data_IF_447988816417
#
_entry.id   IF_447988816417
#
_cell.length_a   1.000
_cell.length_b   1.000
_cell.length_c   1.000
_cell.angle_alpha   90.00
_cell.angle_beta   90.00
_cell.angle_gamma   90.00
#
_symmetry.space_group_name_H-M   'P 1'
#
loop_
_entity.id
_entity.type
_entity.pdbx_description
1 polymer ?
#
# COMPACT_ATOMS: atom_id res chain seq x y z
N UNK A 1 -28.20 7.58 76.23
CA UNK A 1 -28.02 6.59 75.92
C UNK A 1 -26.85 5.87 75.71
N UNK A 2 -26.52 5.23 76.66
CA UNK A 2 -25.80 3.82 77.01
C UNK A 2 -23.60 4.23 76.19
N UNK A 3 -22.88 3.54 76.59
CA UNK A 3 -21.86 3.69 77.26
C UNK A 3 -21.07 2.41 76.83
N UNK A 4 -20.04 1.99 76.61
CA UNK A 4 -19.00 0.81 76.95
C UNK A 4 -18.11 0.29 75.14
N UNK A 5 -16.81 0.78 75.40
CA UNK A 5 -15.29 0.32 75.94
C UNK A 5 -15.08 -1.03 76.18
N UNK A 6 -14.18 -1.58 75.89
CA UNK A 6 -13.17 -2.39 76.67
C UNK A 6 -11.95 -2.90 75.65
N UNK A 7 -11.32 -2.60 75.74
CA UNK A 7 -9.99 -3.24 75.44
C UNK A 7 -9.51 -4.63 75.97
N UNK A 8 -8.82 -5.64 75.32
CA UNK A 8 -7.86 -6.59 76.11
C UNK A 8 -6.83 -7.45 75.24
N UNK A 9 -5.66 -7.19 75.32
CA UNK A 9 -4.20 -7.68 75.03
C UNK A 9 -4.46 -9.10 75.13
N UNK A 10 -3.65 -10.07 74.43
CA UNK A 10 -3.55 -11.50 75.26
C UNK A 10 -1.91 -11.95 74.11
N UNK A 11 -0.64 -11.89 74.32
CA UNK A 11 0.28 -12.65 74.20
C UNK A 11 -0.07 -14.31 74.44
N UNK A 12 0.66 -15.31 73.89
CA UNK A 12 1.32 -16.60 74.09
C UNK A 12 1.89 -17.34 72.81
N UNK A 13 3.18 -17.06 72.67
CA UNK A 13 4.36 -17.90 72.76
C UNK A 13 4.19 -19.16 71.91
N UNK A 14 5.27 -19.02 71.07
CA UNK A 14 5.67 -20.20 70.24
C UNK A 14 6.35 -21.57 71.47
N UNK A 15 6.36 -22.78 70.76
CA UNK A 15 7.44 -24.02 71.22
C UNK A 15 8.29 -24.14 70.68
N UNK A 16 9.58 -24.25 70.48
CA UNK A 16 10.77 -24.27 69.96
C UNK A 16 10.89 -25.67 69.23
N UNK A 17 11.63 -25.96 67.88
CA UNK A 17 12.70 -26.48 68.15
C UNK A 17 12.67 -28.42 68.06
N UNK A 18 12.65 -28.51 66.59
CA UNK A 18 13.97 -29.96 66.47
C UNK A 18 14.58 -29.70 64.96
N UNK A 19 16.02 -30.10 65.54
CA UNK A 19 16.58 -29.81 63.83
C UNK A 19 17.33 -31.11 63.33
N UNK A 20 18.34 -30.97 61.74
CA UNK A 20 18.50 -31.74 61.61
C UNK A 20 17.99 -32.94 60.41
N UNK A 21 18.18 -32.84 59.36
CA UNK A 21 19.63 -32.56 59.04
C UNK A 21 19.43 -32.47 56.85
N UNK A 22 20.98 -32.15 56.53
CA UNK A 22 21.42 -31.60 55.21
C UNK A 22 21.74 -33.12 55.19
N UNK A 23 21.81 -32.69 53.42
CA UNK A 23 22.28 -33.97 52.32
C UNK A 23 22.18 -35.23 51.97
N UNK A 24 21.17 -35.32 51.07
CA UNK A 24 21.15 -36.37 50.35
C UNK A 24 21.30 -35.70 48.80
N UNK A 25 21.82 -35.58 47.76
CA UNK A 25 22.17 -35.04 46.43
C UNK A 25 21.39 -36.52 45.57
N UNK A 26 20.92 -36.23 44.60
CA UNK A 26 20.76 -36.92 42.83
C UNK A 26 19.74 -38.07 43.24
N UNK A 27 19.19 -37.95 41.80
CA UNK A 27 18.27 -38.73 41.38
C UNK A 27 16.64 -38.57 41.44
N UNK A 28 16.17 -37.77 41.15
CA UNK A 28 14.54 -38.26 40.12
C UNK A 28 14.65 -36.92 38.86
N UNK A 29 15.73 -36.65 38.45
CA UNK A 29 15.38 -36.45 36.73
C UNK A 29 14.10 -36.25 36.02
N UNK A 30 13.78 -35.12 35.35
CA UNK A 30 13.60 -34.83 34.39
C UNK A 30 11.82 -34.40 34.28
N UNK A 31 11.44 -33.91 35.61
CA UNK A 31 9.90 -33.49 35.25
C UNK A 31 9.69 -32.21 34.05
N UNK A 32 9.38 -32.94 33.05
CA UNK A 32 8.81 -31.77 32.04
C UNK A 32 8.83 -30.32 31.99
N UNK A 33 9.94 -30.27 30.79
CA UNK A 33 9.88 -28.69 30.47
C UNK A 33 8.48 -28.78 29.09
N UNK A 34 7.39 -28.96 29.99
CA UNK A 34 6.56 -28.84 29.36
C UNK A 34 6.67 -27.25 28.41
N UNK A 35 6.73 -26.69 27.05
CA UNK A 35 6.78 -26.26 25.83
C UNK A 35 5.53 -26.27 25.98
N UNK A 36 4.59 -24.85 27.08
CA UNK A 36 2.99 -24.63 26.83
C UNK A 36 2.87 -24.16 25.56
N UNK A 37 2.40 -24.79 24.40
CA UNK A 37 2.32 -24.21 23.24
C UNK A 37 1.33 -23.43 23.47
N UNK A 38 2.04 -22.08 22.70
CA UNK A 38 1.34 -21.02 22.71
C UNK A 38 1.05 -20.63 21.27
N UNK A 39 -0.21 -19.46 21.10
CA UNK A 39 -1.02 -18.90 20.20
C UNK A 39 -0.86 -17.11 19.50
N UNK A 40 -0.36 -17.07 19.10
CA UNK A 40 -0.27 -15.95 18.59
C UNK A 40 -1.18 -14.72 18.18
N UNK A 41 -1.85 -13.87 18.64
CA UNK A 41 -3.11 -12.89 18.29
C UNK A 41 -1.83 -11.80 17.35
N UNK A 42 -2.43 -12.01 16.12
CA UNK A 42 -2.13 -11.13 15.24
C UNK A 42 -3.01 -10.38 14.57
N UNK A 43 -2.18 -8.56 14.71
CA UNK A 43 -3.16 -7.89 13.65
C UNK A 43 -2.74 -8.06 12.50
N UNK A 44 -2.92 -8.08 11.32
CA UNK A 44 -3.18 -7.79 10.33
C UNK A 44 -3.34 -6.67 9.53
N UNK A 45 -3.14 -5.52 8.91
CA UNK A 45 -3.64 -4.57 8.58
C UNK A 45 -2.70 -4.48 6.96
N UNK A 46 -3.99 -4.16 6.44
CA UNK A 46 -3.21 -3.63 4.61
C UNK A 46 -2.62 -2.05 4.84
N UNK A 47 -1.68 -2.23 4.49
CA UNK A 47 -1.32 -0.48 4.37
C UNK A 47 -1.89 -0.06 3.02
N UNK A 48 -1.59 1.33 3.34
CA UNK A 48 -1.66 2.40 2.08
C UNK A 48 -3.40 2.11 1.51
N UNK A 49 -3.89 1.31 2.25
CA UNK A 49 -5.52 1.70 1.96
C UNK A 49 -6.27 2.23 3.33
N UNK A 50 -7.08 3.25 2.34
CA UNK A 50 -8.26 4.08 3.63
C UNK A 50 -10.00 3.78 2.81
N UNK A 51 -10.77 3.89 3.81
CA UNK A 51 -10.46 3.63 4.93
C UNK A 51 -9.88 2.53 5.50
N UNK A 52 -9.65 1.95 6.77
CA UNK A 52 -8.32 0.54 7.02
C UNK A 52 -8.97 -0.24 7.10
N UNK A 53 -8.50 -1.71 6.81
CA UNK A 53 -8.91 -2.85 6.27
C UNK A 53 -7.63 -3.77 6.86
N UNK A 54 -8.17 -4.32 8.28
CA UNK A 54 -7.54 -4.92 8.74
C UNK A 54 -8.23 -6.73 9.44
N UNK A 55 -7.50 -7.45 9.89
CA UNK A 55 -8.11 -8.72 10.36
C UNK A 55 -7.25 -9.18 11.76
N UNK A 56 -7.74 -9.55 12.61
CA UNK A 56 -7.22 -9.88 13.88
C UNK A 56 -7.74 -11.30 14.06
N UNK A 57 -5.95 -12.27 14.29
CA UNK A 57 -6.47 -13.47 14.17
C UNK A 57 -5.52 -14.48 15.18
N UNK A 58 -5.90 -15.61 15.44
CA UNK A 58 -5.13 -16.36 16.35
C UNK A 58 -4.03 -17.66 15.45
N UNK A 59 -3.40 -17.68 15.21
CA UNK A 59 -2.47 -18.49 14.60
C UNK A 59 -1.58 -19.58 15.99
N UNK A 60 -1.14 -20.59 15.33
CA UNK A 60 -0.10 -21.39 16.13
C UNK A 60 0.87 -20.67 16.01
N UNK A 61 2.10 -20.64 16.85
CA UNK A 61 3.26 -19.99 17.63
C UNK A 61 4.57 -21.28 16.84
N UNK A 62 4.00 -22.32 16.23
CA UNK A 62 4.69 -23.23 15.46
C UNK A 62 4.59 -23.82 13.99
N UNK A 63 3.51 -22.50 13.58
CA UNK A 63 2.90 -22.38 12.47
C UNK A 63 4.02 -21.53 11.68
N UNK A 64 4.67 -22.44 10.09
CA UNK A 64 5.14 -21.88 8.79
C UNK A 64 5.20 -20.40 8.15
N UNK A 65 5.82 -19.99 7.93
CA UNK A 65 5.59 -18.60 6.91
C UNK A 65 4.97 -19.08 5.98
N UNK A 66 4.94 -19.87 5.56
CA UNK A 66 4.11 -20.37 4.23
C UNK A 66 2.35 -20.77 4.85
N UNK A 67 2.22 -21.25 6.25
CA UNK A 67 0.97 -21.45 7.17
C UNK A 67 0.20 -19.77 7.20
N UNK A 68 1.11 -19.12 7.94
CA UNK A 68 0.76 -17.38 8.07
C UNK A 68 0.29 -16.75 6.42
N UNK A 69 0.95 -17.30 5.32
CA UNK A 69 0.55 -17.10 3.98
C UNK A 69 -0.98 -17.26 3.74
N UNK A 70 -1.01 -18.54 3.89
CA UNK A 70 -2.19 -19.43 3.85
C UNK A 70 -3.21 -18.80 4.41
N UNK A 71 -3.32 -18.51 6.06
CA UNK A 71 -3.83 -17.65 6.85
C UNK A 71 -4.10 -16.23 6.68
N UNK A 72 -3.69 -15.61 5.86
CA UNK A 72 -3.66 -13.98 4.97
C UNK A 72 -4.78 -14.20 4.00
N UNK A 73 -4.14 -15.09 2.76
CA UNK A 73 -5.02 -15.10 2.27
C UNK A 73 -6.54 -15.49 2.48
N UNK A 74 -6.45 -16.82 2.97
CA UNK A 74 -7.83 -17.13 4.01
C UNK A 74 -8.43 -16.43 4.80
N UNK A 75 -7.77 -15.38 5.53
CA UNK A 75 -8.53 -14.62 6.40
C UNK A 75 -8.76 -13.56 5.98
N UNK A 76 -8.29 -13.20 5.31
CA UNK A 76 -8.10 -11.09 4.93
C UNK A 76 -8.88 -11.27 3.72
N UNK A 77 -8.83 -11.79 2.90
CA UNK A 77 -9.13 -11.29 1.30
C UNK A 77 -9.99 -11.95 0.08
N UNK A 78 -10.25 -13.13 0.09
CA UNK A 78 -11.01 -13.84 -0.95
C UNK A 78 -10.00 -13.59 -2.18
N UNK A 79 -8.79 -13.41 -2.18
CA UNK A 79 -7.74 -13.79 -2.99
C UNK A 79 -7.65 -15.27 -3.05
N UNK A 80 -6.77 -15.82 -4.97
CA UNK A 80 -7.25 -16.75 -5.35
C UNK A 80 -5.74 -17.42 -5.14
N UNK A 81 -4.77 -16.63 -4.27
CA UNK A 81 -3.50 -17.10 -4.26
C UNK A 81 -2.46 -17.15 -5.86
N UNK A 82 -2.99 -16.60 -6.89
CA UNK A 82 -2.56 -16.32 -8.10
C UNK A 82 -1.15 -15.67 -8.60
N UNK A 83 -0.78 -15.50 -7.33
CA UNK A 83 0.47 -13.90 -7.55
C UNK A 83 1.82 -14.41 -6.42
N UNK A 84 2.94 -14.04 -6.64
CA UNK A 84 4.62 -14.23 -5.62
C UNK A 84 3.90 -13.69 -4.60
N UNK A 85 3.91 -13.53 -3.49
CA UNK A 85 4.50 -13.60 -2.42
C UNK A 85 5.77 -13.47 -2.24
N UNK A 86 6.37 -12.20 -0.55
CA UNK A 86 7.18 -12.92 0.24
C UNK A 86 6.98 -11.87 1.90
N UNK A 87 7.87 -12.32 2.62
CA UNK A 87 7.80 -11.24 4.39
C UNK A 87 9.00 -10.67 4.45
N UNK A 88 9.13 -9.55 5.24
CA UNK A 88 10.12 -8.90 4.95
C UNK A 88 9.79 -8.35 7.12
N UNK A 89 11.09 -9.28 7.65
CA UNK A 89 11.57 -8.57 8.73
C UNK A 89 11.90 -7.02 8.79
N UNK A 90 12.11 -6.93 10.07
CA UNK A 90 12.56 -5.77 10.62
C UNK A 90 13.91 -5.48 10.43
N UNK A 91 14.84 -6.40 10.44
CA UNK A 91 15.94 -6.90 10.21
C UNK A 91 16.55 -6.24 8.58
N UNK A 92 15.01 -6.43 7.73
CA UNK A 92 15.66 -6.80 5.89
C UNK A 92 15.87 -8.16 5.65
N UNK A 93 15.44 -8.86 6.83
CA UNK A 93 15.71 -10.35 6.19
C UNK A 93 14.62 -10.68 5.54
N UNK A 94 14.78 -11.66 4.36
CA UNK A 94 14.18 -12.06 3.36
C UNK A 94 13.87 -13.48 3.63
N UNK A 95 12.26 -13.61 3.43
CA UNK A 95 11.34 -14.95 3.69
C UNK A 95 10.31 -15.02 2.53
N UNK A 96 10.78 -16.36 1.94
CA UNK A 96 10.23 -16.51 0.28
C UNK A 96 9.94 -17.72 0.07
N UNK A 97 8.92 -17.97 -0.91
CA UNK A 97 8.26 -19.20 -1.10
C UNK A 97 9.31 -19.68 -2.25
N UNK A 98 10.13 -20.71 -1.25
CA UNK A 98 11.56 -21.54 -2.68
C UNK A 98 10.41 -22.59 -1.90
N UNK A 99 9.74 -23.63 -2.57
CA UNK A 99 9.25 -24.78 -2.92
C UNK A 99 10.56 -25.53 -3.25
N UNK A 100 10.92 -26.77 -2.38
CA UNK A 100 12.09 -27.66 -2.36
C UNK A 100 11.76 -28.49 -3.30
N UNK A 101 10.33 -28.29 -4.30
CA UNK A 101 10.04 -29.10 -4.95
C UNK A 101 10.27 -28.31 -6.93
N UNK A 102 9.85 -27.11 -6.59
CA UNK A 102 10.03 -26.42 -8.07
C UNK A 102 11.47 -25.74 -8.41
N UNK A 103 12.52 -26.89 -9.20
CA UNK A 103 13.11 -26.02 -9.42
C UNK A 103 13.12 -25.04 -10.50
N UNK A 104 11.91 -24.86 -10.95
CA UNK A 104 11.48 -23.66 -11.91
C UNK A 104 11.71 -22.34 -12.03
N UNK A 105 11.31 -21.95 -10.77
CA UNK A 105 11.33 -20.50 -10.32
C UNK A 105 12.42 -19.80 -10.61
N UNK A 106 12.72 -19.49 -11.62
CA UNK A 106 14.78 -19.00 -11.70
C UNK A 106 14.05 -17.52 -11.29
N UNK A 107 13.48 -16.81 -11.12
CA UNK A 107 13.08 -15.41 -10.34
C UNK A 107 13.82 -15.56 -8.88
N UNK A 108 13.33 -16.55 -8.31
CA UNK A 108 13.69 -16.52 -6.93
C UNK A 108 15.46 -17.26 -7.02
N UNK A 109 15.43 -18.07 -7.64
CA UNK A 109 16.63 -18.94 -8.00
C UNK A 109 18.02 -17.46 -8.50
N UNK A 110 17.62 -16.48 -9.23
CA UNK A 110 18.03 -15.21 -9.81
C UNK A 110 18.29 -14.09 -8.94
N UNK A 111 17.14 -13.92 -7.81
CA UNK A 111 17.17 -12.90 -6.64
C UNK A 111 18.01 -13.59 -5.59
N UNK A 112 17.61 -14.41 -5.27
CA UNK A 112 18.16 -15.02 -3.86
C UNK A 112 19.74 -15.14 -3.47
N UNK A 113 19.72 -13.89 -2.64
CA UNK A 113 20.09 -14.16 -1.62
C UNK A 113 18.83 -14.67 -0.55
N UNK A 114 18.32 -14.89 -0.44
CA UNK A 114 17.33 -15.38 0.22
C UNK A 114 17.49 -15.65 1.89
N UNK A 115 17.55 -15.28 2.74
CA UNK A 115 17.93 -15.61 4.17
C UNK A 115 16.84 -16.43 4.47
N UNK A 116 15.93 -16.69 4.31
CA UNK A 116 15.17 -17.99 4.92
C UNK A 116 13.83 -18.56 3.82
N UNK A 117 13.46 -19.43 4.13
CA UNK A 117 12.69 -20.20 3.28
C UNK A 117 11.44 -20.43 4.22
N UNK A 118 10.34 -20.15 3.52
CA UNK A 118 8.89 -20.02 4.20
C UNK A 118 8.43 -21.25 4.52
N UNK A 119 8.54 -22.12 3.77
CA UNK A 119 7.92 -23.74 4.46
C UNK A 119 9.53 -24.50 5.79
N UNK A 120 9.87 -23.81 5.77
CA UNK A 120 11.12 -24.45 6.82
C UNK A 120 11.21 -23.62 8.14
N UNK A 121 10.81 -21.80 7.81
CA UNK A 121 10.68 -21.03 9.07
C UNK A 121 9.72 -20.79 9.33
N UNK A 122 9.54 -21.35 10.85
CA UNK A 122 8.24 -20.93 12.02
C UNK A 122 7.94 -19.19 12.01
N UNK A 123 7.01 -19.18 12.44
CA UNK A 123 6.24 -17.39 12.34
C UNK A 123 7.22 -17.28 13.88
N UNK A 124 7.16 -18.01 14.96
CA UNK A 124 8.23 -17.63 16.21
C UNK A 124 10.02 -17.19 15.98
N UNK A 125 10.31 -17.33 14.65
CA UNK A 125 11.46 -16.90 14.60
C UNK A 125 11.65 -15.32 14.48
N UNK A 126 10.75 -14.70 14.31
CA UNK A 126 10.13 -13.62 14.15
C UNK A 126 9.17 -13.00 14.74
N UNK A 127 8.63 -13.42 15.08
CA UNK A 127 7.17 -13.31 15.86
C UNK A 127 6.94 -13.63 16.87
N UNK A 128 7.86 -13.75 17.97
CA UNK A 128 8.38 -14.09 19.35
C UNK A 128 7.95 -13.46 20.57
N UNK A 129 7.45 -12.12 20.18
CA UNK A 129 7.14 -11.13 21.43
C UNK A 129 6.08 -10.34 21.08
N UNK A 130 5.37 -9.29 21.91
CA UNK A 130 4.17 -8.44 21.70
C UNK A 130 5.25 -7.46 21.13
N UNK A 131 4.39 -6.97 20.18
CA UNK A 131 5.35 -5.44 19.14
C UNK A 131 5.88 -6.10 18.17
N UNK A 132 6.42 -7.47 17.91
CA UNK A 132 7.29 -8.04 16.72
C UNK A 132 6.68 -8.18 15.58
N UNK A 133 6.98 -7.63 14.32
CA UNK A 133 6.58 -7.31 13.03
C UNK A 133 7.07 -8.11 11.89
N UNK A 134 6.17 -8.35 11.17
CA UNK A 134 6.67 -7.88 9.71
C UNK A 134 6.06 -7.46 8.55
N UNK A 135 6.44 -7.58 7.48
CA UNK A 135 5.33 -7.49 6.33
C UNK A 135 5.50 -7.98 5.32
N UNK A 136 3.88 -8.34 4.58
CA UNK A 136 4.06 -9.57 3.81
C UNK A 136 3.39 -8.31 2.60
N UNK A 137 4.07 -8.97 1.38
CA UNK A 137 3.95 -8.30 0.13
C UNK A 137 3.33 -9.53 -0.50
N UNK A 138 2.32 -8.83 -1.26
CA UNK A 138 1.13 -9.93 -2.07
C UNK A 138 1.26 -9.31 -3.42
N UNK A 139 1.45 -10.43 -5.00
CA UNK A 139 1.30 -9.67 -5.90
C UNK A 139 2.73 -8.56 -6.49
N UNK A 140 3.63 -8.95 -7.02
CA UNK A 140 4.77 -7.76 -7.11
C UNK A 140 4.72 -6.94 -7.84
N UNK A 141 3.17 -6.95 -8.87
CA UNK A 141 2.55 -5.87 -9.37
C UNK A 141 2.31 -4.95 -9.25
N UNK A 142 1.18 -5.34 -8.28
CA UNK A 142 0.00 -4.38 -7.80
C UNK A 142 0.73 -4.06 -5.89
N UNK A 143 2.07 -4.75 -5.76
CA UNK A 143 2.35 -4.75 -3.99
C UNK A 143 1.54 -4.45 -3.59
N UNK A 144 0.73 -5.05 -3.13
CA UNK A 144 -0.23 -5.11 -1.75
C UNK A 144 0.61 -5.27 -0.42
N UNK A 145 0.90 -4.37 0.26
CA UNK A 145 2.01 -4.49 1.73
C UNK A 145 1.00 -4.91 2.65
N UNK A 146 1.19 -5.75 3.54
CA UNK A 146 0.45 -6.02 4.85
C UNK A 146 1.48 -6.19 5.98
N UNK A 147 1.02 -5.22 7.18
CA UNK A 147 2.03 -5.09 8.77
C UNK A 147 1.35 -6.15 9.34
N UNK A 148 2.18 -6.96 10.04
CA UNK A 148 1.44 -8.26 10.62
C UNK A 148 2.43 -7.82 12.25
N UNK A 149 1.81 -7.70 13.16
CA UNK A 149 1.80 -7.42 14.34
C UNK A 149 1.32 -8.63 15.19
N UNK A 150 2.28 -9.02 16.40
CA UNK A 150 2.23 -9.55 17.57
C UNK A 150 1.28 -8.69 18.61
N UNK A 151 -0.06 -9.05 18.81
CA UNK A 151 -0.75 -8.20 19.77
C UNK A 151 -0.51 -8.46 20.91
N UNK A 152 -0.97 -9.56 20.66
CA UNK A 152 -0.70 -11.34 21.83
C UNK A 152 -0.09 -12.07 21.93
N UNK A 153 0.66 -13.08 23.15
CA UNK A 153 1.13 -14.16 23.34
C UNK A 153 -0.05 -15.20 24.19
N UNK A 154 -0.58 -15.91 23.81
CA UNK A 154 -1.73 -16.90 24.54
C UNK A 154 -1.39 -18.35 24.69
N UNK A 155 -1.47 -18.52 25.75
CA UNK A 155 -1.70 -20.15 26.09
C UNK A 155 -2.40 -20.93 24.83
N UNK A 156 -2.41 -21.86 24.00
CA UNK A 156 -3.22 -22.41 22.99
C UNK A 156 -4.19 -23.50 23.99
N UNK A 157 -5.24 -23.42 23.64
CA UNK A 157 -6.39 -24.22 23.97
C UNK A 157 -6.74 -25.29 23.05
N UNK A 158 -6.80 -26.93 23.94
CA UNK A 158 -6.39 -27.87 22.91
C UNK A 158 -7.61 -28.03 22.39
N UNK A 159 -9.01 -27.51 22.97
CA UNK A 159 -10.41 -27.71 22.01
C UNK A 159 -10.78 -26.80 21.14
N UNK A 160 -9.75 -25.87 20.28
CA UNK A 160 -10.13 -25.19 19.27
C UNK A 160 -9.72 -25.33 18.51
N UNK A 161 -9.90 -24.97 16.78
CA UNK A 161 -8.94 -25.12 15.85
C UNK A 161 -8.55 -23.81 15.27
N UNK A 162 -7.50 -23.74 14.73
CA UNK A 162 -6.71 -22.40 14.51
C UNK A 162 -6.25 -22.78 13.55
N UNK A 163 -6.34 -21.21 12.39
CA UNK A 163 -6.45 -20.09 13.06
C UNK A 163 -7.78 -19.71 12.98
N UNK A 164 -7.68 -18.75 14.04
CA UNK A 164 -9.17 -18.07 14.27
C UNK A 164 -9.36 -16.43 14.04
N UNK A 165 -10.10 -16.45 13.01
CA UNK A 165 -10.74 -15.14 13.02
C UNK A 165 -11.34 -14.51 14.27
N UNK A 166 -10.55 -13.22 14.94
CA UNK A 166 -11.57 -12.96 16.08
C UNK A 166 -12.25 -11.42 15.83
N UNK A 167 -11.68 -10.77 14.69
CA UNK A 167 -11.96 -9.42 14.46
C UNK A 167 -11.86 -9.12 13.62
N UNK A 168 -12.39 -8.25 12.40
CA UNK A 168 -11.92 -7.10 11.17
C UNK A 168 -12.63 -6.19 10.86
N UNK A 169 -12.31 -5.26 9.80
CA UNK A 169 -12.89 -4.46 9.35
C UNK A 169 -13.03 -3.78 7.77
N UNK A 170 -13.82 -4.08 7.10
CA UNK A 170 -14.27 -3.85 5.50
C UNK A 170 -13.83 -4.83 4.74
N UNK A 171 -14.45 -4.94 3.37
CA UNK A 171 -13.67 -6.04 2.75
C UNK A 171 -12.59 -5.46 1.98
N UNK A 172 -12.00 -6.62 1.52
CA UNK A 172 -10.56 -6.54 0.92
C UNK A 172 -10.70 -6.19 -0.32
N UNK A 173 -9.66 -5.28 -1.19
CA UNK A 173 -9.64 -4.93 -2.37
C UNK A 173 -10.10 -6.53 -3.44
N UNK A 174 -10.91 -6.25 -4.24
CA UNK A 174 -10.63 -7.36 -5.38
C UNK A 174 -9.43 -7.67 -6.11
N UNK A 175 -9.37 -8.72 -6.51
CA UNK A 175 -8.07 -9.25 -6.88
C UNK A 175 -8.41 -8.87 -8.77
N UNK A 176 -6.58 -7.89 -9.02
CA UNK A 176 -6.60 -7.45 -10.38
C UNK A 176 -7.47 -6.23 -10.16
N UNK A 177 -7.70 -5.80 -9.47
CA UNK A 177 -8.65 -4.28 -8.87
C UNK A 177 -6.69 -3.32 -9.35
N UNK A 178 -5.79 -3.57 -9.67
CA UNK A 178 -4.91 -2.76 -10.31
C UNK A 178 -3.68 -2.04 -8.97
N UNK A 179 -3.82 -2.59 -7.86
CA UNK A 179 -2.71 -2.25 -6.51
C UNK A 179 -3.97 -1.26 -5.65
N UNK A 180 -3.54 -0.24 -4.75
CA UNK A 180 -3.84 0.24 -3.87
C UNK A 180 -4.01 1.67 -4.57
N UNK A 181 -3.85 1.92 -5.59
CA UNK A 181 -4.33 3.13 -6.41
C UNK A 181 -5.54 2.71 -7.39
N UNK A 182 -5.92 1.24 -7.89
CA UNK A 182 -6.17 1.13 -8.77
C UNK A 182 -8.00 0.55 -7.86
N UNK A 183 -7.88 0.33 -6.30
CA UNK A 183 -9.03 0.35 -5.55
C UNK A 183 -9.47 1.31 -4.88
N UNK A 184 -8.43 2.36 -4.92
CA UNK A 184 -9.09 3.86 -4.70
C UNK A 184 -9.85 4.43 -5.46
N UNK A 185 -9.86 4.01 -6.72
CA UNK A 185 -10.04 4.38 -8.00
C UNK A 185 -11.89 4.09 -8.13
N UNK A 186 -11.73 2.83 -7.36
CA UNK A 186 -13.35 1.99 -7.71
C UNK A 186 -13.63 2.27 -6.28
N UNK A 187 -12.73 2.83 -5.23
CA UNK A 187 -13.84 3.56 -4.07
C UNK A 187 -14.49 4.36 -4.32
N UNK A 188 -14.00 5.75 -5.00
CA UNK A 188 -14.57 6.29 -6.14
C UNK A 188 -15.14 6.49 -6.68
N UNK A 189 -15.04 5.47 -7.84
CA UNK A 189 -16.23 5.49 -8.52
C UNK A 189 -17.53 4.81 -7.84
N UNK A 190 -17.46 3.72 -6.87
CA UNK A 190 -18.40 3.06 -6.22
C UNK A 190 -18.92 3.96 -5.11
N UNK A 191 -17.98 5.22 -5.02
CA UNK A 191 -19.30 6.36 -4.01
C UNK A 191 -19.67 7.01 -4.89
N UNK A 192 -20.05 6.83 -6.46
CA UNK A 192 -20.28 8.25 -7.81
C UNK A 192 -21.16 7.48 -8.26
N UNK A 193 -22.20 6.82 -8.15
CA UNK A 193 -23.31 6.30 -9.43
C UNK A 193 -23.16 6.86 -10.50
N UNK A 194 -23.33 8.49 -10.92
CA UNK A 194 -22.82 9.17 -11.58
C UNK A 194 -21.28 9.37 -12.32
N UNK A 195 -20.60 8.48 -12.09
CA UNK A 195 -19.40 8.81 -12.69
C UNK A 195 -19.39 8.21 -13.84
N UNK A 196 -18.66 8.60 -14.84
CA UNK A 196 -18.65 8.01 -16.13
C UNK A 196 -18.12 6.01 -16.20
N UNK A 197 -17.36 6.22 -16.16
CA UNK A 197 -16.85 4.64 -15.47
C UNK A 197 -17.90 3.66 -14.62
N UNK A 198 -18.81 3.86 -13.95
CA UNK A 198 -19.78 3.30 -13.21
C UNK A 198 -20.15 2.11 -13.56
N UNK A 199 -20.79 2.48 -14.99
CA UNK A 199 -20.98 0.83 -15.63
C UNK A 199 -20.30 0.11 -16.14
N UNK A 200 -18.62 0.56 -16.48
CA UNK A 200 -17.81 -0.38 -17.23
C UNK A 200 -17.22 -1.09 -15.89
N UNK A 201 -16.98 -0.23 -15.06
CA UNK A 201 -15.86 -0.50 -13.32
C UNK A 201 -16.50 -1.21 -12.69
N UNK A 202 -17.61 -0.75 -12.05
CA UNK A 202 -19.28 -1.06 -11.17
C UNK A 202 -19.79 -2.23 -11.85
N UNK A 203 -20.62 -2.55 -12.83
CA UNK A 203 -21.84 -2.97 -12.88
C UNK A 203 -21.28 -4.12 -13.49
N UNK A 204 -20.24 -3.97 -14.45
CA UNK A 204 -19.44 -5.06 -15.28
C UNK A 204 -18.55 -5.66 -14.63
N UNK A 205 -17.14 -4.72 -14.37
CA UNK A 205 -15.85 -5.54 -13.73
C UNK A 205 -16.05 -6.24 -12.59
N UNK A 206 -16.61 -5.10 -11.55
CA UNK A 206 -16.22 -5.43 -10.03
C UNK A 206 -17.62 -6.74 -10.33
N UNK A 207 -18.76 -6.39 -10.62
CA UNK A 207 -19.77 -7.48 -10.14
C UNK A 207 -19.19 -9.17 -10.85
N UNK A 208 -18.58 -8.93 -11.79
CA UNK A 208 -18.08 -10.48 -12.27
C UNK A 208 -16.59 -10.85 -11.52
N UNK A 209 -15.56 -9.96 -10.99
CA UNK A 209 -14.95 -10.45 -10.01
C UNK A 209 -15.12 -11.05 -8.81
N UNK A 210 -15.79 -9.68 -8.10
CA UNK A 210 -16.17 -9.86 -6.94
C UNK A 210 -17.60 -9.55 -6.69
N UNK A 211 -18.66 -10.53 -7.20
CA UNK A 211 -20.26 -10.25 -7.20
C UNK A 211 -20.30 -9.92 -5.86
N UNK A 212 -21.24 -9.10 -5.25
CA UNK A 212 -21.95 -8.70 -3.95
C UNK A 212 -20.60 -8.20 -3.20
N UNK A 213 -19.54 -7.65 -3.94
CA UNK A 213 -18.93 -6.36 -3.00
C UNK A 213 -19.56 -5.53 -2.26
N UNK A 214 -19.11 -5.24 -0.81
CA UNK A 214 -19.40 -4.14 -0.51
C UNK A 214 -18.12 -3.71 -0.21
N UNK A 215 -17.93 -2.53 0.19
CA UNK A 215 -16.27 -2.11 0.59
C UNK A 215 -16.25 -2.02 1.91
N UNK A 216 -17.43 -1.71 2.66
CA UNK A 216 -18.13 -1.45 4.10
C UNK A 216 -17.99 -2.78 4.93
N UNK A 217 -18.53 -3.80 3.85
CA UNK A 217 -18.50 -5.35 4.71
C UNK A 217 -17.96 -5.56 5.36
N UNK A 218 -17.60 -6.54 6.61
CA UNK A 218 -17.00 -7.77 7.00
C UNK A 218 -17.69 -8.37 7.78
N UNK A 219 -17.81 -9.94 7.77
CA UNK A 219 -18.84 -10.89 8.61
C UNK A 219 -17.20 -11.80 8.76
N UNK A 220 -17.86 -11.87 10.06
CA UNK A 220 -17.00 -12.63 10.81
C UNK A 220 -17.44 -14.66 11.23
N UNK A 221 -18.34 -14.72 10.10
CA UNK A 221 -19.35 -16.04 10.40
C UNK A 221 -19.36 -16.57 8.83
N UNK A 222 -19.32 -15.78 8.08
CA UNK A 222 -19.46 -15.71 6.39
C UNK A 222 -18.55 -17.10 5.89
N UNK A 223 -19.07 -18.42 5.48
CA UNK A 223 -18.31 -19.27 4.92
C UNK A 223 -17.29 -18.68 3.92
N UNK A 224 -16.45 -19.14 3.64
CA UNK A 224 -15.48 -18.56 2.41
C UNK A 224 -15.97 -18.92 0.72
N UNK A 225 -16.57 -18.72 0.23
CA UNK A 225 -17.06 -19.10 -0.99
C UNK A 225 -15.94 -19.18 -2.24
N UNK A 226 -15.38 -19.99 -2.90
CA UNK A 226 -14.47 -20.11 -3.81
C UNK A 226 -15.69 -20.62 -4.60
N UNK A 227 -16.46 -20.22 -5.51
CA UNK A 227 -16.87 -20.70 -6.85
C UNK A 227 -17.39 -19.14 -7.59
N UNK A 228 -16.43 -18.56 -8.59
CA UNK A 228 -17.19 -17.98 -10.05
C UNK A 228 -16.59 -18.66 -11.16
N UNK A 229 -17.43 -19.04 -12.08
CA UNK A 229 -17.08 -19.58 -13.64
C UNK A 229 -16.67 -18.17 -14.68
N UNK A 230 -15.72 -18.26 -15.21
CA UNK A 230 -15.47 -17.14 -16.28
C UNK A 230 -16.66 -16.83 -17.02
N UNK A 231 -16.15 -15.65 -17.48
CA UNK A 231 -17.26 -15.50 -18.87
C UNK A 231 -16.49 -15.11 -19.96
N UNK A 232 -16.92 -15.73 -20.86
CA UNK A 232 -16.97 -15.80 -22.44
C UNK A 232 -17.42 -14.21 -23.14
N UNK A 233 -16.13 -14.33 -23.79
CA UNK A 233 -16.70 -13.05 -25.00
C UNK A 233 -17.78 -12.62 -25.35
N UNK A 234 -17.94 -11.41 -26.42
CA UNK A 234 -19.01 -10.92 -26.66
C UNK A 234 -18.89 -9.73 -27.49
N UNK A 235 -18.99 -9.51 -28.54
CA UNK A 235 -18.52 -8.55 -29.47
C UNK A 235 -19.17 -7.07 -29.25
N UNK A 236 -18.15 -6.05 -29.21
CA UNK A 236 -18.49 -4.36 -29.08
C UNK A 236 -18.99 -4.00 -30.60
N UNK A 237 -19.94 -2.96 -30.63
CA UNK A 237 -20.71 -1.92 -31.32
C UNK A 237 -19.64 -0.96 -31.07
N UNK A 238 -19.49 0.04 -32.55
CA UNK A 238 -18.90 1.26 -32.37
C UNK A 238 -20.07 2.40 -32.22
N UNK A 239 -19.84 3.62 -31.47
CA UNK A 239 -20.45 4.94 -32.63
C UNK A 239 -19.55 6.18 -32.36
N UNK A 240 -18.72 7.15 -33.11
CA UNK A 240 -18.28 7.90 -33.28
C UNK A 240 -18.47 9.51 -32.97
N UNK A 241 -18.05 9.91 -32.29
CA UNK A 241 -18.46 11.71 -31.62
C UNK A 241 -17.68 12.44 -32.21
N UNK A 242 -17.79 13.62 -33.32
CA UNK A 242 -17.23 14.52 -33.72
C UNK A 242 -15.97 15.05 -32.81
N UNK A 243 -14.74 15.13 -34.02
CA UNK A 243 -13.47 16.29 -33.43
C UNK A 243 -13.19 17.34 -34.10
N UNK A 244 -13.40 18.23 -32.97
CA UNK A 244 -12.89 19.71 -33.09
C UNK A 244 -11.30 19.85 -33.20
N UNK A 245 -10.75 19.89 -34.09
CA UNK A 245 -9.29 20.11 -34.40
C UNK A 245 -8.47 20.87 -34.00
N UNK A 246 -7.75 20.91 -32.55
CA UNK A 246 -6.94 21.88 -31.66
C UNK A 246 -5.39 22.66 -32.61
N UNK A 247 -5.62 23.30 -32.54
CA UNK A 247 -4.36 24.12 -33.41
C UNK A 247 -3.00 23.67 -32.74
N UNK A 248 -2.24 23.54 -33.67
CA UNK A 248 -0.83 23.07 -33.26
C UNK A 248 -0.09 24.46 -33.03
N UNK A 249 0.42 24.58 -31.78
CA UNK A 249 1.38 25.73 -31.07
C UNK A 249 0.20 26.20 -30.38
N UNK A 250 -1.13 25.83 -29.79
CA UNK A 250 -1.39 26.38 -28.79
C UNK A 250 -1.44 25.75 -27.12
N UNK A 251 -1.56 26.85 -26.56
CA UNK A 251 -1.19 27.02 -24.93
C UNK A 251 -2.09 26.19 -24.22
N UNK A 252 -1.54 25.09 -23.74
CA UNK A 252 -2.81 24.47 -22.66
C UNK A 252 -2.52 24.82 -21.44
N UNK A 253 -3.40 25.11 -20.59
CA UNK A 253 -3.38 25.37 -19.06
C UNK A 253 -3.65 24.12 -18.15
N UNK A 254 -2.73 23.62 -17.60
CA UNK A 254 -3.10 22.39 -17.03
C UNK A 254 -3.00 22.91 -15.49
N UNK A 255 -4.05 21.86 -14.72
CA UNK A 255 -4.09 21.39 -13.32
C UNK A 255 -3.60 20.59 -12.81
N UNK A 256 -2.87 20.37 -11.95
CA UNK A 256 -1.98 19.22 -11.68
C UNK A 256 -2.15 19.20 -10.30
N UNK A 257 -2.82 18.03 -9.52
CA UNK A 257 -2.86 17.66 -8.49
C UNK A 257 -2.08 16.44 -7.68
N UNK A 258 -1.46 16.00 -6.85
CA UNK A 258 -1.12 15.38 -6.18
C UNK A 258 -1.94 14.50 -5.33
N UNK A 259 -2.61 13.26 -5.95
CA UNK A 259 -3.59 12.65 -5.56
C UNK A 259 -2.95 11.68 -4.08
N UNK A 260 -3.83 11.72 -3.42
CA UNK A 260 -3.83 11.08 -2.20
C UNK A 260 -3.18 11.39 -0.99
N UNK A 261 -2.94 12.69 -1.17
CA UNK A 261 -2.54 13.78 -0.11
C UNK A 261 -3.48 15.00 0.38
N UNK A 262 -4.20 14.92 1.52
CA UNK A 262 -4.63 16.04 1.97
C UNK A 262 -4.00 16.92 3.29
N UNK A 263 -4.09 18.07 3.31
CA UNK A 263 -4.84 19.15 2.17
C UNK A 263 -4.06 18.87 0.55
N UNK A 264 -4.80 19.25 -0.28
CA UNK A 264 -4.16 19.29 -1.41
C UNK A 264 -3.28 19.77 -1.56
N UNK A 265 -1.60 19.18 -2.74
CA UNK A 265 -0.95 19.76 -2.89
C UNK A 265 -1.07 19.71 -4.55
N UNK A 266 -0.93 21.11 -5.28
CA UNK A 266 -1.33 21.21 -6.71
C UNK A 266 -0.52 22.51 -7.26
N UNK A 267 -0.71 22.55 -8.42
CA UNK A 267 0.44 23.02 -9.43
C UNK A 267 -0.42 23.67 -10.62
N UNK A 268 -0.41 24.66 -11.14
CA UNK A 268 -1.41 25.53 -12.25
C UNK A 268 -0.06 25.71 -13.74
N UNK A 269 0.25 25.03 -14.66
CA UNK A 269 1.16 25.42 -15.45
C UNK A 269 0.55 25.81 -16.73
N UNK A 270 1.13 26.56 -17.46
CA UNK A 270 0.62 26.53 -19.17
C UNK A 270 2.35 26.28 -20.03
N UNK A 271 1.57 25.44 -20.92
CA UNK A 271 2.81 24.66 -21.56
C UNK A 271 2.40 24.82 -23.09
N UNK A 272 3.21 24.32 -24.29
CA UNK A 272 2.91 24.47 -25.53
C UNK A 272 2.13 22.97 -25.79
N UNK A 273 0.94 22.84 -26.77
CA UNK A 273 0.93 21.49 -26.95
C UNK A 273 1.31 20.50 -27.79
N UNK A 274 2.37 21.14 -28.26
CA UNK A 274 3.73 20.70 -29.59
C UNK A 274 4.65 20.00 -28.90
N UNK A 275 4.66 20.42 -27.47
CA UNK A 275 6.06 19.85 -26.01
C UNK A 275 5.70 18.79 -26.14
N UNK A 276 6.85 17.42 -25.89
CA UNK A 276 6.97 16.08 -25.73
C UNK A 276 6.29 15.86 -24.28
N UNK A 277 5.50 14.51 -24.01
CA UNK A 277 5.68 14.26 -22.72
C UNK A 277 6.95 14.57 -21.56
N UNK A 278 8.10 14.09 -22.17
CA UNK A 278 9.28 14.16 -21.85
C UNK A 278 9.32 15.47 -21.32
N UNK A 279 8.94 16.82 -22.14
CA UNK A 279 9.24 18.31 -21.67
C UNK A 279 8.44 18.45 -20.53
N UNK A 280 7.31 17.68 -20.82
CA UNK A 280 5.64 17.77 -19.84
C UNK A 280 6.66 17.20 -18.21
N UNK A 281 7.29 15.75 -18.58
CA UNK A 281 7.94 15.71 -17.27
C UNK A 281 9.16 16.37 -16.79
N UNK A 282 9.99 17.18 -17.39
CA UNK A 282 10.39 18.07 -16.95
C UNK A 282 10.09 19.40 -16.55
N UNK A 283 8.77 19.71 -16.56
CA UNK A 283 7.85 20.67 -16.38
C UNK A 283 7.58 20.52 -15.21
N UNK A 284 6.99 19.13 -14.89
CA UNK A 284 6.40 18.91 -13.82
C UNK A 284 7.29 18.60 -12.37
N UNK A 285 8.21 18.29 -12.91
CA UNK A 285 10.00 18.16 -11.83
C UNK A 285 10.05 19.35 -11.01
N UNK A 286 10.40 20.28 -12.11
CA UNK A 286 10.79 21.83 -11.83
C UNK A 286 9.42 22.43 -10.80
N UNK A 287 7.96 22.36 -11.23
CA UNK A 287 7.50 22.74 -10.65
C UNK A 287 6.84 21.95 -9.09
N UNK A 288 7.39 20.40 -9.00
CA UNK A 288 7.04 20.07 -7.82
C UNK A 288 8.51 20.49 -7.03
N UNK A 289 9.51 20.78 -7.64
CA UNK A 289 10.79 20.44 -6.60
C UNK A 289 11.80 19.50 -6.76
N UNK A 290 11.78 18.34 -7.37
CA UNK A 290 11.98 17.27 -7.82
C UNK A 290 13.50 17.26 -9.19
N UNK A 291 13.80 16.45 -8.42
CA UNK A 291 15.39 16.39 -9.41
C UNK A 291 15.57 15.09 -10.86
N UNK A 292 14.42 14.35 -10.60
CA UNK A 292 14.13 13.43 -11.63
C UNK A 292 15.34 12.48 -11.79
N UNK A 293 15.18 11.91 -10.92
CA UNK A 293 16.45 10.65 -10.20
C UNK A 293 15.39 9.48 -10.44
N UNK A 294 14.14 9.58 -10.14
CA UNK A 294 13.83 8.00 -10.58
C UNK A 294 13.19 7.90 -12.02
N UNK A 295 12.40 6.64 -12.43
CA UNK A 295 11.69 6.56 -14.06
C UNK A 295 9.97 7.29 -13.51
N UNK A 296 9.93 7.17 -14.61
CA UNK A 296 8.45 7.80 -14.60
C UNK A 296 7.45 7.37 -15.94
N UNK A 297 5.99 7.33 -15.61
CA UNK A 297 5.02 7.10 -16.60
C UNK A 297 3.91 8.02 -16.96
N UNK A 298 3.35 8.26 -18.11
CA UNK A 298 1.99 9.00 -18.55
C UNK A 298 0.66 7.88 -18.56
N UNK A 299 0.06 7.83 -18.16
CA UNK A 299 -1.45 6.64 -18.43
C UNK A 299 -2.20 7.46 -18.65
N UNK A 300 -2.91 7.26 -19.73
CA UNK A 300 -4.08 7.89 -20.81
C UNK A 300 -4.99 6.27 -20.92
N UNK A 301 -6.08 7.28 -19.94
CA UNK A 301 -7.28 6.08 -20.19
C UNK A 301 -8.68 6.62 -21.04
N UNK A 302 -8.54 6.40 -22.83
CA UNK A 302 -9.62 6.79 -23.32
C UNK A 302 -10.95 6.58 -22.89
N UNK A 303 -12.43 7.37 -22.76
CA UNK A 303 -13.53 6.90 -22.22
C UNK A 303 -13.99 5.54 -23.45
N UNK A 304 -14.53 4.92 -22.90
CA UNK A 304 -14.91 3.79 -23.23
C UNK A 304 -14.23 2.87 -23.76
N UNK A 305 -13.11 3.09 -23.70
CA UNK A 305 -11.91 2.21 -23.85
C UNK A 305 -11.59 0.88 -22.93
N UNK A 306 -11.42 0.25 -23.19
CA UNK A 306 -10.47 -1.33 -22.05
C UNK A 306 -9.22 -0.81 -22.18
N UNK A 307 -8.45 -0.27 -23.15
CA UNK A 307 -7.24 -0.09 -23.78
C UNK A 307 -6.88 1.29 -22.55
N UNK A 308 -5.52 1.22 -22.06
CA UNK A 308 -4.20 1.64 -21.46
C UNK A 308 -3.53 2.38 -22.52
N UNK A 309 -2.99 3.52 -22.37
CA UNK A 309 -1.63 3.99 -23.08
C UNK A 309 -1.12 4.21 -22.14
N UNK A 310 0.38 3.48 -21.76
CA UNK A 310 1.23 4.17 -21.08
C UNK A 310 2.36 4.53 -22.05
N UNK A 311 2.91 6.10 -21.61
CA UNK A 311 3.73 6.68 -22.05
C UNK A 311 4.92 6.43 -21.29
N UNK A 312 5.83 6.01 -21.45
CA UNK A 312 7.05 5.98 -20.68
C UNK A 312 8.69 6.36 -20.48
N UNK A 313 9.08 6.54 -19.68
CA UNK A 313 10.78 6.79 -19.84
C UNK A 313 11.52 6.13 -20.60
N UNK A 314 12.04 7.17 -21.60
CA UNK A 314 12.95 7.04 -22.45
C UNK A 314 14.19 5.50 -22.23
N UNK A 315 14.35 5.33 -20.56
CA UNK A 315 15.02 4.10 -20.21
C UNK A 315 14.49 2.85 -20.22
N UNK A 316 13.01 2.87 -19.85
CA UNK A 316 12.28 1.62 -19.42
C UNK A 316 12.31 0.89 -20.96
N UNK A 317 12.37 -0.56 -20.86
CA UNK A 317 11.69 -1.38 -20.99
C UNK A 317 10.36 -1.65 -21.25
N UNK A 318 9.66 -2.49 -22.50
CA UNK A 318 8.51 -2.35 -23.01
C UNK A 318 7.78 -2.90 -21.72
N UNK A 319 6.57 -2.60 -21.38
CA UNK A 319 5.68 -2.75 -20.41
C UNK A 319 4.81 -4.15 -20.98
N UNK A 320 5.08 -5.02 -20.36
CA UNK A 320 3.91 -6.53 -19.75
C UNK A 320 2.83 -6.40 -19.34
N UNK A 321 1.71 -6.23 -19.44
CA UNK A 321 0.58 -6.37 -18.93
C UNK A 321 1.22 -7.65 -17.70
N UNK A 322 0.13 -8.08 -17.22
CA UNK A 322 0.30 -9.32 -15.79
C UNK A 322 -0.26 -10.84 -16.74
N UNK A 323 -0.69 -10.69 -18.04
CA UNK A 323 -0.99 -11.77 -18.95
C UNK A 323 -0.15 -11.71 -19.98
N UNK A 324 0.97 -10.91 -20.02
CA UNK A 324 2.49 -10.64 -20.85
C UNK A 324 2.10 -10.36 -22.18
N UNK A 325 1.23 -9.64 -22.83
CA UNK A 325 0.99 -8.94 -23.55
C UNK A 325 1.34 -7.79 -23.52
N UNK A 326 2.21 -7.25 -24.63
CA UNK A 326 2.75 -6.05 -24.91
C UNK A 326 1.65 -4.85 -24.57
N UNK A 327 2.17 -3.83 -23.66
CA UNK A 327 1.27 -2.38 -23.56
C UNK A 327 1.20 -1.69 -24.28
N UNK A 328 0.16 -1.19 -24.85
CA UNK A 328 0.54 -0.17 -25.93
C UNK A 328 1.85 0.95 -25.23
N UNK A 329 2.66 0.79 -25.29
CA UNK A 329 3.73 0.90 -24.73
C UNK A 329 4.71 2.16 -25.49
N UNK A 330 4.43 3.65 -25.26
CA UNK A 330 5.24 4.78 -26.43
C UNK A 330 6.19 5.53 -25.34
N UNK A 331 6.65 6.25 -26.17
CA UNK A 331 8.36 6.71 -25.46
C UNK A 331 7.64 8.52 -25.10
N UNK A 332 7.85 8.99 -24.08
CA UNK A 332 7.82 10.43 -23.65
C UNK A 332 8.74 10.76 -24.35
N UNK A 333 9.72 10.73 -25.51
CA UNK A 333 10.34 11.78 -26.05
C UNK A 333 9.96 11.42 -27.90
N UNK A 334 9.36 10.35 -27.98
CA UNK A 334 8.35 10.92 -29.12
C UNK A 334 7.54 10.75 -28.91
N UNK A 335 6.41 11.44 -27.99
CA UNK A 335 5.17 11.70 -28.21
C UNK A 335 5.08 13.30 -27.39
N UNK A 336 3.97 13.86 -28.51
CA UNK A 336 3.90 15.26 -28.39
C UNK A 336 2.15 15.07 -27.44
N UNK A 337 1.97 16.55 -26.58
CA UNK A 337 0.93 16.72 -25.85
C UNK A 337 -0.46 16.82 -26.90
N UNK A 338 -0.16 16.98 -27.71
CA UNK A 338 -1.62 17.80 -28.96
C UNK A 338 -2.21 16.19 -29.30
N UNK A 339 -1.26 15.31 -29.52
CA UNK A 339 -1.66 13.72 -29.86
C UNK A 339 -3.26 13.09 -29.00
N UNK A 340 -2.41 13.78 -27.67
CA UNK A 340 -3.56 12.94 -26.38
C UNK A 340 -5.16 14.21 -25.88
N UNK A 341 -4.03 15.32 -25.50
CA UNK A 341 -4.80 16.51 -24.91
C UNK A 341 -4.99 17.32 -26.05
N UNK A 342 -6.55 16.99 -25.95
CA UNK A 342 -7.09 17.71 -27.28
C UNK A 342 -8.22 18.71 -27.17
N UNK A 343 -8.93 18.49 -25.95
CA UNK A 343 -10.05 19.00 -25.51
C UNK A 343 -9.83 19.17 -23.89
N UNK A 344 -10.95 19.92 -23.93
CA UNK A 344 -11.17 20.52 -22.19
C UNK A 344 -11.36 19.48 -20.99
N UNK A 345 -11.17 18.95 -20.45
CA UNK A 345 -11.39 18.25 -19.00
C UNK A 345 -10.56 16.86 -19.56
N UNK A 346 -9.89 16.86 -21.15
CA UNK A 346 -8.79 15.75 -21.01
C UNK A 346 -8.26 15.57 -19.70
N UNK A 347 -7.96 14.51 -19.36
CA UNK A 347 -7.27 13.50 -17.87
C UNK A 347 -6.37 12.55 -18.18
N UNK A 348 -5.12 12.98 -17.47
CA UNK A 348 -4.12 11.71 -17.75
C UNK A 348 -3.52 11.49 -16.33
N UNK A 349 -2.58 10.78 -15.95
CA UNK A 349 -1.86 10.37 -14.59
C UNK A 349 -0.80 10.60 -15.28
N UNK A 350 0.46 10.83 -14.16
CA UNK A 350 1.60 11.33 -13.99
C UNK A 350 1.63 10.49 -12.80
N UNK A 351 2.91 9.27 -13.22
CA UNK A 351 3.44 8.99 -11.62
C UNK A 351 4.89 8.76 -12.04
N UNK A 352 5.63 9.34 -10.94
CA UNK A 352 7.22 9.56 -10.73
C UNK A 352 7.48 8.47 -9.39
N UNK A 353 8.77 8.21 -10.07
CA UNK A 353 9.29 7.01 -8.74
C UNK A 353 8.18 5.78 -8.52
N UNK A 354 8.34 4.55 -9.52
CA UNK A 354 7.40 4.06 -8.86
C UNK A 354 7.85 2.97 -8.36
N UNK A 355 8.54 3.29 -7.39
CA UNK A 355 9.06 2.79 -5.95
C UNK A 355 8.00 3.18 -5.11
N UNK A 356 8.09 4.75 -4.80
CA UNK A 356 7.35 5.34 -3.96
C UNK A 356 5.90 5.59 -5.06
N UNK A 357 5.27 5.55 -6.14
CA UNK A 357 4.07 5.86 -6.55
C UNK A 357 3.54 7.45 -6.49
N UNK A 358 4.10 8.54 -6.78
CA UNK A 358 4.09 9.80 -6.71
C UNK A 358 2.92 10.06 -7.89
N UNK A 359 1.53 9.90 -7.77
CA UNK A 359 0.51 9.91 -8.42
C UNK A 359 0.08 11.67 -8.74
N UNK A 360 0.22 11.65 -10.15
CA UNK A 360 -0.53 13.66 -10.54
C UNK A 360 -1.48 13.04 -11.54
N UNK A 361 -2.61 13.43 -10.56
CA UNK A 361 -3.73 14.09 -11.47
C UNK A 361 -3.67 15.07 -12.39
N UNK A 362 -3.55 14.98 -14.14
CA UNK A 362 -2.80 16.59 -14.69
C UNK A 362 -4.59 16.91 -15.93
N UNK A 363 -4.98 17.44 -15.21
CA UNK A 363 -6.68 18.47 -16.50
C UNK A 363 -6.06 18.83 -17.08
N UNK A 364 -6.80 19.22 -18.13
CA UNK A 364 -6.78 20.34 -19.40
C UNK A 364 -8.01 21.14 -19.19
N UNK A 365 -7.50 22.44 -18.15
CA UNK A 365 -8.69 23.57 -17.66
C UNK A 365 -8.35 24.49 -18.51
N UNK A 366 -8.01 24.78 -19.67
CA UNK A 366 -8.16 25.56 -20.99
C UNK A 366 -7.20 25.72 -22.45
N UNK A 367 -7.56 25.26 -23.51
CA UNK A 367 -6.90 25.48 -24.39
C UNK A 367 -6.57 27.15 -25.17
N UNK A 368 -5.71 27.44 -25.13
CA UNK A 368 -5.38 29.12 -25.33
C UNK A 368 -5.20 29.05 -26.61
N UNK A 369 -5.05 30.23 -27.86
CA UNK A 369 -4.47 30.15 -28.98
C UNK A 369 -2.63 30.39 -28.56
N UNK A 370 -2.53 30.09 -30.08
CA UNK A 370 -0.98 30.17 -29.90
C UNK A 370 -0.05 31.27 -29.25
N UNK A 371 0.77 31.36 -28.51
CA UNK A 371 1.69 32.60 -27.87
C UNK A 371 1.93 33.18 -29.07
N UNK A 372 1.99 34.55 -28.82
CA UNK A 372 2.72 36.15 -29.83
C UNK A 372 4.24 35.82 -29.41
N UNK A 373 5.00 36.63 -30.24
CA UNK A 373 6.32 36.36 -30.15
C UNK A 373 7.27 36.99 -28.98
N UNK A 374 6.50 36.80 -27.97
CA UNK A 374 7.18 37.72 -26.47
C UNK A 374 6.79 37.08 -25.34
N UNK A 375 5.48 35.59 -25.67
CA UNK A 375 5.63 34.56 -24.93
C UNK A 375 6.19 33.40 -24.58
N UNK A 376 7.15 33.39 -23.31
CA UNK A 376 7.86 31.83 -23.04
C UNK A 376 6.80 31.21 -22.50
N UNK A 377 7.11 30.07 -22.36
CA UNK A 377 6.39 28.84 -21.61
C UNK A 377 7.59 27.26 -21.49
N UNK A 378 7.34 26.65 -20.60
CA UNK A 378 6.44 27.01 -19.26
C UNK A 378 6.54 27.95 -18.32
N UNK A 379 5.08 28.10 -17.77
CA UNK A 379 4.97 28.89 -17.03
C UNK A 379 3.97 28.67 -15.67
N UNK A 380 4.73 28.44 -14.42
CA UNK A 380 3.75 27.82 -13.22
C UNK A 380 2.97 29.77 -13.09
N UNK A 381 1.77 29.18 -13.19
CA UNK A 381 0.28 30.22 -12.57
C UNK A 381 0.21 30.66 -11.22
N UNK A 382 0.28 29.54 -10.94
CA UNK A 382 0.16 29.44 -9.38
C UNK A 382 0.33 27.83 -8.98
N UNK A 383 0.48 27.67 -7.09
CA UNK A 383 -0.01 26.46 -6.58
C UNK A 383 -0.52 26.70 -5.21
N UNK A 384 -0.11 25.57 -4.23
CA UNK A 384 -0.66 25.42 -3.04
C UNK A 384 0.39 24.46 -2.05
N UNK A 385 0.98 24.38 -1.35
CA UNK A 385 1.82 23.32 -0.60
C UNK A 385 2.68 23.25 -0.68
N UNK A 386 3.86 23.00 -0.35
CA UNK A 386 5.06 22.11 -0.74
C UNK A 386 5.22 20.54 -0.89
N UNK A 387 5.51 20.59 -2.27
CA UNK A 387 5.82 18.97 -2.50
C UNK A 387 6.87 18.10 -1.86
N UNK A 388 6.13 16.72 -1.36
CA UNK A 388 6.59 15.81 -0.50
C UNK A 388 8.60 15.44 -1.13
N UNK A 389 8.98 15.93 -0.04
CA UNK A 389 10.56 15.69 -0.17
C UNK A 389 10.91 14.25 -1.35
N UNK A 390 11.56 14.04 -1.77
CA UNK A 390 12.15 12.72 -2.55
C UNK A 390 12.50 11.88 -1.71
N UNK A 391 12.22 10.57 -1.99
CA UNK A 391 12.12 9.43 -0.97
C UNK A 391 11.53 9.17 0.24
N UNK A 392 10.93 10.12 1.01
CA UNK A 392 10.36 10.23 2.07
C UNK A 392 8.72 8.61 1.87
N UNK A 393 8.92 7.81 0.92
CA UNK A 393 8.42 7.18 1.00
C UNK A 393 6.36 7.10 0.53
N UNK A 394 6.66 8.29 -0.50
CA UNK A 394 5.31 8.23 -1.14
C UNK A 394 4.66 8.90 -0.52
N UNK A 395 2.86 8.59 -1.04
CA UNK A 395 1.99 9.90 -0.39
C UNK A 395 2.21 9.56 1.51
N UNK A 396 1.92 8.55 1.79
CA UNK A 396 1.87 7.64 3.01
C UNK A 396 2.85 8.18 3.60
N UNK A 397 4.28 7.67 3.32
CA UNK A 397 5.22 7.54 3.93
C UNK A 397 5.74 9.63 4.45
N UNK A 398 5.09 10.58 3.70
CA UNK A 398 5.00 11.97 3.42
C UNK A 398 3.76 11.71 4.84
N UNK A 399 2.76 11.13 4.60
CA UNK A 399 1.53 11.63 5.71
C UNK A 399 2.00 11.04 6.98
N UNK A 400 2.75 10.18 7.69
CA UNK A 400 3.40 9.69 8.33
C UNK A 400 4.58 10.97 8.87
N UNK A 401 5.44 11.21 7.99
CA UNK A 401 6.22 12.63 8.20
C UNK A 401 5.98 13.65 8.60
N UNK A 402 4.43 14.24 8.35
CA UNK A 402 4.13 14.84 8.92
C UNK A 402 3.31 15.20 9.87
N UNK A 403 2.32 13.66 10.47
CA UNK A 403 1.97 13.57 11.81
C UNK A 403 3.17 13.61 12.77
N UNK A 404 4.46 12.55 12.83
CA UNK A 404 5.87 12.55 13.54
C UNK A 404 5.75 14.32 13.75
N UNK A 405 5.77 15.10 12.21
CA UNK A 405 6.88 16.34 12.88
C UNK A 405 5.55 17.23 13.86
N UNK A 406 4.22 16.94 13.60
CA UNK A 406 3.57 17.49 14.43
C UNK A 406 3.68 16.74 16.85
N UNK A 407 4.44 16.23 16.44
CA UNK A 407 4.58 15.38 17.95
C UNK A 407 6.02 15.25 18.28
N UNK A 408 6.90 16.45 18.79
CA UNK A 408 8.17 16.24 19.20
C UNK A 408 7.93 15.28 20.08
N UNK A 409 7.18 14.64 20.92
CA UNK A 409 7.99 13.25 22.01
C UNK A 409 7.35 11.99 21.13
N UNK A 410 7.04 12.27 19.29
CA UNK A 410 7.04 10.87 19.18
C UNK A 410 8.25 9.64 18.89
N UNK A 411 7.73 8.72 18.92
CA UNK A 411 9.49 7.65 19.43
C UNK A 411 10.35 7.81 18.51
N UNK A 412 9.49 8.08 16.84
CA UNK A 412 10.24 8.08 15.48
C UNK A 412 10.94 9.55 15.67
N UNK A 413 10.74 10.52 16.11
CA UNK A 413 10.92 12.70 16.12
C UNK A 413 12.54 11.93 15.88
N UNK A 414 13.40 11.71 16.42
CA UNK A 414 14.76 11.92 16.44
C UNK A 414 15.73 11.24 15.03
N UNK A 415 14.88 9.75 14.39
CA UNK A 415 15.30 9.40 13.57
C UNK A 415 14.74 10.19 12.36
N UNK A 416 13.87 10.03 11.90
CA UNK A 416 13.13 10.85 11.04
C UNK A 416 12.83 12.68 10.59
N UNK A 417 12.96 13.11 11.94
CA UNK A 417 13.04 14.80 11.62
C UNK A 417 14.03 15.37 11.77
N UNK A 418 14.79 14.78 12.77
CA UNK A 418 16.02 15.69 13.14
C UNK A 418 17.23 14.81 12.01
N UNK A 419 17.71 13.55 11.83
CA UNK A 419 18.59 13.15 11.61
C UNK A 419 18.43 12.62 10.10
N UNK A 420 16.89 12.66 9.50
CA UNK A 420 16.30 12.64 8.31
C UNK A 420 16.13 14.08 7.33
N UNK A 421 14.73 14.24 7.99
CA UNK A 421 14.46 15.33 7.18
C UNK A 421 15.07 16.48 7.04
N UNK A 422 15.20 17.26 8.87
CA UNK A 422 16.09 18.45 8.84
C UNK A 422 17.75 18.37 8.19
N UNK A 423 18.19 17.27 8.35
CA UNK A 423 19.75 17.11 7.58
C UNK A 423 19.41 17.50 6.12
N UNK A 424 18.73 16.70 4.94
CA UNK A 424 18.48 16.44 4.02
C UNK A 424 17.57 18.03 3.26
N UNK A 425 16.52 17.91 4.05
CA UNK A 425 15.76 19.22 3.56
C UNK A 425 15.50 20.03 5.02
N UNK A 426 16.73 20.84 5.26
CA UNK A 426 16.57 21.86 6.28
C UNK A 426 15.46 23.25 6.64
N UNK A 427 14.97 23.18 5.23
CA UNK A 427 14.03 24.64 5.04
C UNK A 427 12.82 23.95 4.81
N UNK A 428 12.26 22.73 4.88
CA UNK A 428 11.28 22.08 4.28
C UNK A 428 9.91 22.60 5.36
N UNK A 429 9.27 23.35 4.68
CA UNK A 429 7.89 23.34 5.38
C UNK A 429 6.63 23.00 4.04
N UNK A 430 5.69 22.41 4.82
CA UNK A 430 4.51 21.75 4.00
C UNK A 430 3.57 22.79 3.25
N UNK A 431 3.19 23.49 3.94
CA UNK A 431 2.69 25.19 3.51
C UNK A 431 2.99 25.88 2.61
N UNK A 432 4.95 25.66 2.64
CA UNK A 432 5.21 27.19 1.76
C UNK A 432 4.86 26.61 0.16
N UNK A 433 4.72 26.99 -0.67
CA UNK A 433 4.93 27.45 -2.37
C UNK A 433 5.64 29.17 -2.90
N UNK A 434 6.23 28.62 -3.41
CA UNK A 434 7.29 30.49 -4.24
C UNK A 434 6.85 29.63 -6.09
N UNK A 435 6.47 30.59 -6.69
CA UNK A 435 5.85 30.81 -7.87
C UNK A 435 7.24 31.31 -8.73
N UNK A 436 7.85 31.62 -7.98
CA UNK A 436 9.31 32.23 -8.62
C UNK A 436 10.76 31.41 -8.54
N UNK A 437 10.24 29.92 -7.59
CA UNK A 437 11.22 28.90 -8.06
C UNK A 437 10.96 28.29 -9.18
#
# INVERSE_FOLDING_TARGET
MTVNSVSVASKLELPEGTTFDSDISDELSDADNETTEVVLQLKISLKYVYPAIWRRILICSDDTFHDLHCHIQEVMMGWLDRHRHQFNTKSNELVVPTDPYDDDDAFYNFITAADFKEYETKVSKFLSKVGDSVVYLYDFNSKWQHTVVVEKILSKKTNLRYPICLAGRRACPPEGCGGVTGYHHLLEVWGNPQHEEYQDLINNWLQNVSPNFDPDRFDLDAPFSNTITEPSEGPSTSSELAKSKVVEGSVLQLHITLKYITPAIWRRLQVINTDSFDDLHWYLQEAMGWSSSHSHQFIIRKPGSTSTIFIVSGHMKETFDPSGCCVNTLKDTGVRLCQFLVHLDDTILYEYDLSDSWIHEIVVEKILPPPGPRHFYPKCLGGKRACPPEDCGGAFGYTHLLDVMCDPDHIEYDELITEWLWKYHPDFDPETFDRKQ
#
